data_IF_216598953091
#
_entry.id   IF_216598953091
#
_cell.length_a   1.000
_cell.length_b   1.000
_cell.length_c   1.000
_cell.angle_alpha   90.00
_cell.angle_beta   90.00
_cell.angle_gamma   90.00
#
_symmetry.space_group_name_H-M   'P 1'
#
loop_
_entity.id
_entity.type
_entity.pdbx_description
1 polymer ?
#
# COMPACT_ATOMS: atom_id res chain seq x y z
N UNK A 1 31.86 -11.77 -3.45
CA UNK A 1 30.87 -10.76 -2.15
C UNK A 1 29.44 -11.42 -2.97
N UNK A 2 29.10 -11.83 -2.06
CA UNK A 2 27.35 -12.48 -2.10
C UNK A 2 26.87 -11.18 -2.16
N UNK A 3 25.92 -10.68 -3.43
CA UNK A 3 25.36 -9.65 -3.24
C UNK A 3 24.08 -10.21 -2.69
N UNK A 4 23.45 -10.51 -1.45
CA UNK A 4 22.67 -10.83 -0.55
C UNK A 4 21.53 -9.60 -0.76
N UNK A 5 21.04 -9.47 -1.89
CA UNK A 5 20.32 -8.53 -2.38
C UNK A 5 18.46 -9.56 -2.00
N UNK A 6 17.99 -9.07 -0.64
CA UNK A 6 16.71 -10.06 -0.19
C UNK A 6 15.76 -9.80 -1.17
N UNK A 7 15.15 -10.76 -1.67
CA UNK A 7 14.31 -10.66 -2.56
C UNK A 7 13.05 -11.95 -2.53
N UNK A 8 11.85 -11.57 -1.83
CA UNK A 8 10.83 -12.99 -1.69
C UNK A 8 10.65 -13.31 -2.36
N UNK A 9 10.68 -13.14 -3.56
CA UNK A 9 9.66 -13.87 -4.84
C UNK A 9 11.02 -15.02 -5.48
N UNK A 10 12.15 -14.56 -5.08
CA UNK A 10 13.50 -15.45 -5.64
C UNK A 10 13.79 -16.43 -4.16
N UNK A 11 13.67 -15.89 -3.23
CA UNK A 11 14.13 -16.55 -1.75
C UNK A 11 13.12 -17.47 -1.00
N UNK A 12 11.13 -17.26 -1.68
CA UNK A 12 10.64 -18.05 -1.40
C UNK A 12 10.01 -18.82 -2.23
N UNK A 13 8.97 -20.11 -2.22
CA UNK A 13 8.37 -20.87 -2.64
C UNK A 13 7.10 -20.09 -3.09
N UNK A 14 6.10 -20.15 -4.09
CA UNK A 14 5.30 -19.70 -4.32
C UNK A 14 4.02 -19.93 -3.35
N UNK A 15 3.84 -20.71 -2.98
CA UNK A 15 2.62 -21.35 -1.59
C UNK A 15 2.99 -20.94 -0.79
N UNK A 16 4.43 -20.62 -0.10
CA UNK A 16 4.69 -19.45 1.04
C UNK A 16 4.27 -18.28 0.81
N UNK A 17 5.11 -17.14 -0.70
CA UNK A 17 4.27 -16.37 -1.18
C UNK A 17 2.89 -15.79 -0.69
N UNK A 18 2.22 -17.13 -0.78
CA UNK A 18 0.69 -16.81 -1.32
C UNK A 18 -0.06 -16.97 0.46
N UNK A 19 0.16 -18.15 1.04
CA UNK A 19 0.18 -17.87 2.64
C UNK A 19 0.61 -17.00 3.47
N UNK A 20 1.69 -16.17 3.44
CA UNK A 20 2.52 -15.14 3.97
C UNK A 20 1.49 -13.49 3.22
N UNK A 21 0.88 -13.72 2.10
CA UNK A 21 0.00 -12.89 1.40
C UNK A 21 -0.71 -12.48 2.48
N UNK A 22 -1.58 -14.05 2.04
CA UNK A 22 -2.94 -14.09 2.69
C UNK A 22 -2.93 -13.77 4.57
N UNK A 23 -1.98 -13.80 4.94
CA UNK A 23 -1.95 -13.89 6.38
C UNK A 23 -1.76 -12.29 6.74
N UNK A 24 -0.74 -11.41 5.84
CA UNK A 24 -0.42 -10.29 6.20
C UNK A 24 -1.74 -9.23 5.41
N UNK A 25 -2.96 -9.90 4.80
CA UNK A 25 -3.83 -8.89 3.85
C UNK A 25 -4.96 -9.18 5.30
N UNK A 26 -5.25 -10.71 6.06
CA UNK A 26 -6.36 -10.80 6.93
C UNK A 26 -5.77 -10.55 8.35
N UNK A 27 -4.25 -10.33 8.50
CA UNK A 27 -3.94 -9.46 9.59
C UNK A 27 -4.54 -7.85 9.28
N UNK A 28 -4.06 -7.36 8.16
CA UNK A 28 -4.75 -5.91 8.00
C UNK A 28 -5.78 -5.61 7.64
N UNK A 29 -6.65 -6.42 7.65
CA UNK A 29 -8.50 -6.48 7.76
C UNK A 29 -8.88 -6.27 9.02
N UNK A 30 -8.40 -7.33 10.31
CA UNK A 30 -8.17 -7.23 11.57
C UNK A 30 -7.86 -6.09 12.34
N UNK A 31 -6.76 -5.15 12.07
CA UNK A 31 -5.75 -3.95 12.43
C UNK A 31 -6.68 -3.02 12.13
N UNK A 32 -7.12 -3.03 10.93
CA UNK A 32 -8.25 -1.55 10.33
C UNK A 32 -9.44 -2.03 10.86
N UNK A 33 -10.47 -3.03 11.50
CA UNK A 33 -11.22 -2.95 11.82
C UNK A 33 -11.33 -2.91 13.57
N UNK A 34 -10.59 -3.07 14.19
CA UNK A 34 -9.70 -2.95 15.34
C UNK A 34 -9.55 -1.40 15.92
N UNK A 35 -8.84 -0.88 15.01
CA UNK A 35 -8.38 0.76 14.60
C UNK A 35 -9.19 1.69 14.45
N UNK A 36 -9.10 3.15 14.30
CA UNK A 36 -9.78 4.04 13.81
C UNK A 36 -9.42 4.49 12.19
N UNK A 37 -8.43 4.07 12.06
CA UNK A 37 -7.77 4.09 10.50
C UNK A 37 -7.98 3.01 9.29
N UNK A 38 -8.77 3.64 8.66
CA UNK A 38 -9.06 2.66 6.98
C UNK A 38 -8.30 2.81 6.02
N UNK A 39 -7.55 1.56 5.46
CA UNK A 39 -7.12 1.75 4.06
C UNK A 39 -7.96 1.96 2.80
N UNK A 40 -7.85 3.23 1.90
CA UNK A 40 -8.60 2.74 0.89
C UNK A 40 -7.83 3.22 -0.24
N UNK A 41 -7.80 2.33 -1.32
CA UNK A 41 -6.72 1.78 -2.15
C UNK A 41 -5.74 1.27 -1.52
N UNK A 42 -4.85 1.54 -2.49
CA UNK A 42 -3.23 0.80 -1.67
C UNK A 42 -2.27 1.89 -1.19
N UNK A 43 -2.84 3.27 -1.37
CA UNK A 43 -1.79 4.30 -1.10
C UNK A 43 -2.83 5.49 0.20
N UNK A 44 -3.91 5.38 0.10
CA UNK A 44 -4.63 5.96 1.23
C UNK A 44 -4.86 5.79 2.58
N UNK A 45 -4.41 6.37 3.45
CA UNK A 45 -5.15 6.43 5.00
C UNK A 45 -5.76 7.06 5.36
N UNK A 46 -6.83 7.12 5.96
CA UNK A 46 -8.00 7.95 6.71
C UNK A 46 -8.35 7.54 7.98
N UNK A 47 -8.90 8.74 8.72
CA UNK A 47 -9.25 8.15 10.30
C UNK A 47 -10.96 8.33 9.82
N UNK A 48 -11.61 6.90 9.73
CA UNK A 48 -13.38 7.12 10.30
C UNK A 48 -13.57 5.99 11.35
N UNK A 49 -14.91 6.80 12.08
CA UNK A 49 -15.65 6.31 12.52
C UNK A 49 -16.79 7.02 12.44
N UNK A 50 -17.85 6.10 12.21
CA UNK A 50 -18.58 4.90 12.20
C UNK A 50 -17.90 4.10 10.99
N UNK A 51 -17.78 3.08 11.30
CA UNK A 51 -17.50 1.71 10.27
C UNK A 51 -18.43 0.63 9.95
N UNK A 52 -18.68 0.18 8.78
CA UNK A 52 -19.16 -1.27 8.94
C UNK A 52 -18.46 -1.89 8.98
N UNK A 53 -18.48 -2.93 9.73
CA UNK A 53 -17.51 -4.49 9.78
C UNK A 53 -16.53 -5.37 8.85
N UNK A 54 -17.26 -4.71 7.89
CA UNK A 54 -16.95 -5.24 6.35
C UNK A 54 -16.52 -4.12 5.24
N UNK A 55 -16.68 -2.97 5.70
CA UNK A 55 -16.20 -2.30 5.29
C UNK A 55 -14.25 -2.72 4.71
N UNK A 56 -13.69 -2.72 5.93
CA UNK A 56 -12.06 -2.79 6.18
C UNK A 56 -11.38 -4.54 5.04
N UNK A 57 -12.27 -5.01 5.04
CA UNK A 57 -12.11 -6.29 4.30
C UNK A 57 -12.59 -5.92 2.46
N UNK A 58 -13.71 -5.40 2.44
CA UNK A 58 -14.16 -5.19 0.90
C UNK A 58 -13.10 -4.11 0.50
N UNK A 59 -12.98 -3.12 1.20
CA UNK A 59 -11.90 -2.23 0.57
C UNK A 59 -10.39 -2.66 0.07
N UNK A 60 -9.63 -3.53 1.20
CA UNK A 60 -8.36 -4.25 0.98
C UNK A 60 -8.88 -5.49 -0.30
N UNK A 61 -9.68 -6.19 -0.01
CA UNK A 61 -10.04 -6.67 -0.82
C UNK A 61 -10.09 -6.55 -2.19
N UNK A 62 -10.95 -5.38 -2.84
CA UNK A 62 -11.26 -4.49 -3.87
C UNK A 62 -9.92 -4.47 -4.43
N UNK A 63 -8.94 -3.66 -3.26
CA UNK A 63 -8.07 -3.29 -4.33
C UNK A 63 -7.02 -3.69 -4.89
N UNK A 64 -6.32 -5.46 -3.63
CA UNK A 64 -6.05 -6.56 -3.55
C UNK A 64 -6.23 -6.97 -5.18
N UNK A 65 -7.43 -7.46 -5.48
CA UNK A 65 -8.52 -7.86 -6.95
C UNK A 65 -7.61 -6.80 -7.98
N UNK A 66 -8.15 -5.47 -7.87
CA UNK A 66 -8.25 -4.54 -9.05
C UNK A 66 -6.81 -3.94 -9.21
N UNK A 67 -6.10 -4.58 -8.10
CA UNK A 67 -4.19 -4.01 -8.64
C UNK A 67 -4.19 -5.60 -9.67
N UNK A 68 -4.21 -6.39 -8.92
CA UNK A 68 -3.92 -7.92 -9.63
C UNK A 68 -4.56 -7.96 -11.21
N UNK A 69 -5.47 -7.35 -11.17
CA UNK A 69 -6.74 -7.59 -12.46
C UNK A 69 -5.55 -6.79 -13.27
N UNK A 70 -5.64 -5.72 -12.82
CA UNK A 70 -4.69 -4.74 -13.48
C UNK A 70 -3.33 -4.94 -14.22
N UNK A 71 -2.72 -5.74 -13.24
CA UNK A 71 -1.36 -5.91 -13.60
C UNK A 71 -0.89 -6.85 -14.30
N UNK A 72 -2.31 -7.67 -13.83
CA UNK A 72 -2.11 -9.35 -14.94
C UNK A 72 -2.39 -9.28 -16.89
N UNK A 73 -3.65 -7.81 -16.77
CA UNK A 73 -3.82 -7.38 -17.70
C UNK A 73 -2.61 -6.85 -19.06
N UNK A 74 -1.73 -6.06 -18.22
CA UNK A 74 -1.18 -5.72 -18.57
C UNK A 74 -0.13 -6.65 -18.69
N UNK A 75 0.84 -7.26 -18.32
CA UNK A 75 1.49 -8.41 -18.06
C UNK A 75 1.55 -9.62 -19.45
N UNK A 76 0.10 -9.84 -19.51
CA UNK A 76 -0.16 -10.52 -20.81
C UNK A 76 0.01 -10.04 -22.52
N UNK A 77 -0.75 -8.52 -22.07
CA UNK A 77 -0.11 -8.00 -23.10
C UNK A 77 1.65 -7.60 -23.37
N UNK A 78 2.39 -7.45 -22.95
CA UNK A 78 3.42 -7.87 -22.87
C UNK A 78 4.25 -9.52 -22.87
N UNK A 79 3.37 -10.19 -22.34
CA UNK A 79 3.76 -11.64 -22.20
C UNK A 79 2.92 -12.77 -21.86
N UNK A 80 2.76 -13.44 -22.88
CA UNK A 80 1.32 -14.11 -22.74
C UNK A 80 1.43 -15.56 -22.60
N UNK A 81 2.64 -15.87 -21.61
CA UNK A 81 2.72 -16.85 -20.21
C UNK A 81 2.84 -16.51 -18.83
N UNK A 82 2.54 -15.51 -18.69
CA UNK A 82 2.44 -14.40 -17.40
C UNK A 82 1.38 -15.56 -16.60
N UNK A 83 1.11 -16.27 -15.36
CA UNK A 83 0.73 -16.97 -14.31
C UNK A 83 -0.03 -15.67 -13.57
N UNK A 84 -1.60 -16.47 -13.24
CA UNK A 84 -2.18 -14.98 -12.38
C UNK A 84 -1.51 -14.91 -10.90
N UNK A 85 -1.26 -16.26 -10.21
CA UNK A 85 -0.97 -16.46 -9.38
C UNK A 85 0.16 -16.09 -8.76
N UNK A 86 1.19 -15.65 -9.90
CA UNK A 86 2.77 -14.98 -9.91
C UNK A 86 2.07 -13.41 -10.05
N UNK A 87 1.15 -12.79 -10.21
CA UNK A 87 0.72 -11.81 -10.62
C UNK A 87 0.24 -11.45 -8.80
N UNK A 88 -1.09 -12.03 -8.55
CA UNK A 88 -1.55 -12.02 -7.53
C UNK A 88 -0.51 -12.39 -6.06
N UNK A 89 0.38 -13.13 -6.07
CA UNK A 89 1.80 -12.91 -5.25
C UNK A 89 2.36 -12.23 -4.97
N UNK A 90 2.65 -11.33 -6.23
CA UNK A 90 3.91 -9.71 -6.76
C UNK A 90 2.44 -8.72 -5.64
N UNK A 91 1.10 -8.83 -5.76
CA UNK A 91 0.36 -7.83 -5.42
C UNK A 91 0.51 -7.63 -4.05
N UNK A 92 -0.04 -8.72 -3.47
CA UNK A 92 -0.19 -9.19 -1.93
C UNK A 92 1.04 -9.13 -0.88
N UNK A 93 2.49 -9.39 -1.91
CA UNK A 93 3.53 -9.25 -1.00
C UNK A 93 4.09 -8.05 -1.07
N UNK A 94 3.83 -7.00 -2.02
CA UNK A 94 4.42 -5.43 -2.32
C UNK A 94 2.98 -5.15 -1.08
N UNK A 95 2.45 -4.92 -0.71
CA UNK A 95 1.39 -4.63 -0.14
C UNK A 95 1.80 -4.55 1.33
N UNK A 96 2.66 -5.55 2.27
CA UNK A 96 3.26 -5.31 3.01
C UNK A 96 4.39 -4.19 3.45
N UNK A 97 4.84 -3.48 2.80
CA UNK A 97 5.05 -2.21 2.36
C UNK A 97 3.87 -0.61 3.19
N UNK A 98 2.79 -1.08 2.95
CA UNK A 98 2.06 -0.11 3.52
C UNK A 98 1.04 -0.55 4.08
N UNK A 99 1.33 -1.82 4.80
CA UNK A 99 0.47 -3.14 5.94
C UNK A 99 1.49 -2.48 7.16
N UNK A 100 3.17 -2.35 6.84
CA UNK A 100 3.66 -1.58 7.83
C UNK A 100 2.88 -0.28 8.59
N UNK A 101 2.69 0.64 7.65
CA UNK A 101 2.72 1.75 7.47
C UNK A 101 0.83 1.94 8.58
N UNK A 102 0.09 1.25 7.84
CA UNK A 102 -0.87 0.36 8.63
C UNK A 102 -1.23 0.32 9.97
N UNK A 103 -0.11 -0.40 10.55
CA UNK A 103 0.36 -0.90 11.64
C UNK A 103 0.87 0.61 12.33
N UNK A 104 1.48 1.29 11.74
CA UNK A 104 2.46 2.13 12.80
C UNK A 104 0.88 3.24 12.97
N UNK A 105 0.32 3.67 12.10
CA UNK A 105 -0.82 4.74 11.52
C UNK A 105 -1.87 4.47 12.89
N UNK A 106 -1.95 2.75 13.32
CA UNK A 106 -3.36 2.57 13.77
C UNK A 106 -2.93 1.90 15.35
N UNK A 107 -1.44 2.41 16.17
CA UNK A 107 -1.27 2.64 17.16
C UNK A 107 -1.80 3.95 17.78
N UNK A 108 -2.37 4.02 18.77
CA UNK A 108 -3.72 5.10 19.69
C UNK A 108 -2.43 6.26 19.33
N UNK A 109 -0.95 6.13 20.17
CA UNK A 109 -0.66 7.51 20.33
C UNK A 109 -0.05 8.59 18.95
N UNK A 110 -0.01 7.63 17.91
CA UNK A 110 0.07 7.66 16.47
C UNK A 110 -0.76 8.44 16.26
N UNK A 111 -1.69 7.30 15.93
CA UNK A 111 -3.59 7.89 15.37
C UNK A 111 -3.78 9.34 16.20
N UNK A 112 -3.93 9.45 17.60
CA UNK A 112 -4.31 10.67 18.36
C UNK A 112 -3.38 11.69 17.65
N UNK A 113 -2.26 11.25 17.57
CA UNK A 113 -0.92 12.58 17.08
C UNK A 113 -1.59 12.99 15.53
N UNK A 114 -1.65 12.04 14.84
CA UNK A 114 -2.01 12.52 13.48
C UNK A 114 -3.57 12.88 13.54
N UNK A 115 -4.68 12.91 14.11
CA UNK A 115 -5.48 13.37 14.17
C UNK A 115 -5.40 14.90 14.75
N UNK A 116 -4.82 15.14 16.13
CA UNK A 116 -4.64 16.34 16.23
C UNK A 116 -3.71 17.24 15.17
N UNK A 117 -2.86 16.33 14.43
CA UNK A 117 -1.95 17.60 13.39
C UNK A 117 -2.81 18.16 11.96
N UNK A 118 -4.41 17.03 11.74
CA UNK A 118 -5.25 17.34 10.98
C UNK A 118 -5.99 18.57 11.54
N UNK A 119 -6.64 18.48 12.90
CA UNK A 119 -7.42 19.95 13.06
C UNK A 119 -6.45 21.09 13.16
N UNK A 120 -5.53 20.97 13.66
CA UNK A 120 -4.31 21.67 14.03
C UNK A 120 -3.92 22.78 12.82
N UNK A 121 -3.36 21.88 11.41
CA UNK A 121 -3.34 22.50 10.36
C UNK A 121 -4.55 22.91 9.71
N UNK A 122 -5.93 22.48 10.02
CA UNK A 122 -7.04 23.00 9.28
C UNK A 122 -7.30 23.95 10.23
N UNK A 123 -7.04 24.65 11.64
CA UNK A 123 -7.14 25.75 12.72
C UNK A 123 -6.06 26.82 12.22
N UNK A 124 -5.08 26.93 11.81
CA UNK A 124 -3.74 27.50 10.85
C UNK A 124 -3.74 27.93 9.90
N UNK A 125 -4.95 27.38 8.56
CA UNK A 125 -4.39 27.44 7.26
C UNK A 125 -3.88 28.63 6.75
N UNK A 126 -4.44 30.08 7.43
CA UNK A 126 -4.62 31.21 7.08
C UNK A 126 -2.61 31.56 7.65
N UNK A 127 -2.82 31.33 8.65
CA UNK A 127 -0.75 31.23 9.34
C UNK A 127 -0.49 29.97 10.03
N UNK A 128 0.25 29.35 8.68
CA UNK A 128 0.81 27.89 9.54
C UNK A 128 1.94 28.10 10.03
N UNK A 129 2.37 29.47 10.39
CA UNK A 129 3.71 29.72 11.20
C UNK A 129 3.44 30.01 13.13
N UNK A 130 2.27 29.70 12.76
CA UNK A 130 1.34 29.60 14.00
C UNK A 130 1.49 27.65 14.67
N UNK A 131 1.70 27.26 14.15
CA UNK A 131 2.24 25.36 14.14
C UNK A 131 3.26 25.10 14.89
N UNK A 132 2.81 25.04 16.24
CA UNK A 132 3.91 24.64 16.72
C UNK A 132 5.11 23.38 15.82
N UNK A 133 6.27 24.09 16.62
CA UNK A 133 7.48 23.24 15.52
C UNK A 133 7.63 21.93 15.98
N UNK A 134 7.82 21.56 16.94
CA UNK A 134 7.48 20.17 17.86
C UNK A 134 6.46 19.15 16.97
N UNK A 135 5.97 19.74 16.44
CA UNK A 135 4.14 19.36 15.99
C UNK A 135 4.83 19.08 14.10
N UNK A 136 5.38 20.42 13.50
CA UNK A 136 6.03 20.16 12.28
C UNK A 136 6.84 19.05 11.91
N UNK A 137 8.04 18.88 12.91
CA UNK A 137 9.11 17.76 13.11
C UNK A 137 8.62 16.40 13.21
N UNK A 138 7.31 16.53 13.82
CA UNK A 138 7.09 14.96 14.34
C UNK A 138 6.56 14.48 13.06
N UNK A 139 5.54 15.71 12.49
CA UNK A 139 4.92 15.27 10.67
C UNK A 139 5.96 14.85 10.04
N UNK A 140 7.14 15.52 9.34
CA UNK A 140 7.87 15.08 8.63
C UNK A 140 8.85 13.75 9.03
N UNK A 141 8.80 13.72 10.33
CA UNK A 141 9.43 11.92 10.61
C UNK A 141 8.62 11.10 9.90
N UNK A 142 7.12 11.01 10.76
CA UNK A 142 6.18 10.61 9.45
C UNK A 142 5.46 10.43 8.55
N UNK A 143 6.01 11.37 7.68
CA UNK A 143 6.02 12.13 6.27
C UNK A 143 6.99 11.01 5.66
N UNK A 144 7.97 11.32 6.09
CA UNK A 144 9.31 10.25 5.26
C UNK A 144 9.41 8.86 5.86
N UNK A 145 9.15 8.75 6.87
CA UNK A 145 8.26 7.26 7.35
C UNK A 145 7.23 6.40 6.46
N UNK A 146 6.10 7.43 5.93
CA UNK A 146 5.27 7.16 4.93
C UNK A 146 5.33 7.36 3.47
N UNK A 147 6.65 7.97 2.91
CA UNK A 147 7.18 7.77 1.61
C UNK A 147 7.64 6.43 1.78
N UNK A 148 8.70 5.92 3.20
CA UNK A 148 9.43 5.38 2.95
C UNK A 148 8.96 3.74 2.67
N UNK A 149 7.57 3.73 3.56
CA UNK A 149 6.88 2.47 2.95
C UNK A 149 6.26 2.48 1.75
N UNK A 150 5.56 3.52 1.05
CA UNK A 150 5.43 3.70 -0.45
C UNK A 150 6.56 3.23 -1.27
N UNK A 151 7.63 3.73 -0.90
CA UNK A 151 9.20 2.86 -2.22
C UNK A 151 9.32 1.87 -1.43
N UNK A 152 9.01 1.44 -0.40
CA UNK A 152 9.27 -0.59 -0.68
C UNK A 152 7.93 -0.97 -1.34
N UNK A 153 6.85 -0.58 -1.29
CA UNK A 153 5.72 -0.77 -1.76
C UNK A 153 5.72 -1.20 -3.16
N UNK A 154 6.51 0.16 -3.85
CA UNK A 154 6.67 0.12 -4.96
C UNK A 154 7.65 -0.97 -5.50
N UNK A 155 8.71 -0.76 -4.86
CA UNK A 155 10.31 -1.98 -5.35
C UNK A 155 9.59 -3.28 -5.32
N UNK A 156 9.17 -3.72 -4.08
CA UNK A 156 8.45 -5.31 -4.03
C UNK A 156 7.49 -5.28 -5.47
N UNK A 157 6.61 -4.40 -5.43
CA UNK A 157 5.90 -4.59 -6.90
C UNK A 157 6.58 -4.87 -7.86
N UNK A 158 7.99 -3.79 -8.33
CA UNK A 158 8.25 -4.12 -9.51
C UNK A 158 9.34 -5.39 -9.50
N UNK A 159 9.41 -5.47 -8.57
CA UNK A 159 10.57 -6.64 -8.76
C UNK A 159 9.96 -8.02 -8.65
N UNK A 160 8.70 -8.36 -8.29
CA UNK A 160 7.80 -9.35 -8.73
C UNK A 160 7.31 -9.35 -9.51
N UNK A 161 6.55 -8.37 -10.18
CA UNK A 161 6.26 -8.25 -11.48
C UNK A 161 7.24 -9.01 -12.66
N UNK A 162 8.31 -7.76 -12.10
CA UNK A 162 9.75 -8.14 -13.35
C UNK A 162 9.53 -9.86 -13.44
N UNK A 163 9.65 -10.84 -12.57
CA UNK A 163 10.21 -12.04 -12.71
C UNK A 163 8.74 -12.41 -13.07
N UNK A 164 7.33 -12.37 -12.68
CA UNK A 164 6.08 -12.46 -12.99
C UNK A 164 5.94 -12.67 -14.95
N UNK A 165 6.69 -11.24 -15.20
CA UNK A 165 6.62 -11.03 -16.72
C UNK A 165 7.73 -11.95 -17.32
N UNK A 166 8.76 -12.33 -16.54
CA UNK A 166 9.85 -12.16 -17.31
C UNK A 166 10.43 -11.04 -18.10
N UNK A 167 10.18 -9.90 -17.59
CA UNK A 167 10.74 -8.88 -18.19
C UNK A 167 12.32 -8.02 -17.86
N UNK A 168 13.04 -8.31 -18.81
CA UNK A 168 14.37 -7.59 -18.39
C UNK A 168 14.41 -5.76 -18.77
N UNK A 169 13.38 -5.41 -19.34
CA UNK A 169 12.96 -4.06 -19.70
C UNK A 169 13.13 -2.64 -18.63
N UNK A 170 13.77 -1.91 -18.22
CA UNK A 170 13.27 -0.85 -16.84
C UNK A 170 12.44 -0.73 -17.59
N UNK A 171 11.46 0.00 -18.53
CA UNK A 171 10.66 0.75 -19.17
C UNK A 171 9.71 0.55 -18.46
N UNK A 172 9.29 -0.93 -18.16
CA UNK A 172 8.15 -1.77 -17.99
C UNK A 172 7.65 -1.74 -16.49
N UNK A 173 9.10 -0.90 -15.46
CA UNK A 173 8.68 -0.64 -14.29
C UNK A 173 8.22 0.30 -14.09
N UNK A 174 8.73 1.60 -14.82
CA UNK A 174 7.87 2.69 -14.47
C UNK A 174 6.13 2.70 -14.88
N UNK A 175 6.04 1.71 -16.33
CA UNK A 175 4.69 1.72 -16.48
C UNK A 175 4.15 0.82 -15.31
N UNK A 176 4.63 0.27 -14.79
CA UNK A 176 3.94 -0.73 -13.52
C UNK A 176 3.01 0.35 -12.48
N UNK A 177 4.51 1.33 -12.16
CA UNK A 177 3.87 2.13 -11.20
C UNK A 177 3.03 3.30 -11.58
N UNK A 178 2.84 3.93 -12.63
CA UNK A 178 2.30 4.87 -13.30
C UNK A 178 0.70 4.25 -13.12
N UNK A 179 0.89 2.88 -13.74
CA UNK A 179 -0.43 1.98 -13.66
C UNK A 179 -1.20 1.64 -12.50
N UNK A 180 -0.20 1.27 -11.15
CA UNK A 180 -1.12 1.32 -9.99
C UNK A 180 -1.60 2.92 -9.31
N UNK A 181 -0.16 3.59 -9.74
CA UNK A 181 -0.91 5.53 -8.94
C UNK A 181 -2.44 5.87 -10.21
N UNK A 182 -2.35 5.52 -10.80
CA UNK A 182 -3.62 5.94 -12.11
C UNK A 182 -4.68 4.72 -11.89
N UNK A 183 -5.19 4.19 -11.37
CA UNK A 183 -5.97 2.67 -10.69
C UNK A 183 -6.26 3.57 -9.41
N UNK A 184 -5.15 3.54 -8.66
CA UNK A 184 -5.69 4.12 -7.39
C UNK A 184 -6.20 5.78 -7.08
N UNK A 185 -5.84 6.47 -7.91
CA UNK A 185 -6.59 7.80 -8.25
C UNK A 185 -7.84 7.76 -8.93
N UNK A 186 -7.74 6.60 -9.42
CA UNK A 186 -9.22 6.50 -10.49
C UNK A 186 -10.52 6.09 -9.84
N UNK A 187 -10.03 4.71 -8.39
CA UNK A 187 -10.69 4.42 -7.66
C UNK A 187 -11.12 5.66 -6.77
N UNK A 188 -10.27 6.57 -6.15
CA UNK A 188 -10.74 6.91 -5.44
C UNK A 188 -11.85 8.27 -6.07
N UNK A 189 -11.53 8.71 -7.43
CA UNK A 189 -12.31 9.57 -7.94
C UNK A 189 -13.36 9.00 -8.03
N UNK A 190 -13.45 8.32 -8.32
CA UNK A 190 -15.41 7.21 -8.51
C UNK A 190 -15.66 6.65 -7.15
N UNK A 191 -15.00 7.12 -6.25
CA UNK A 191 -15.34 6.84 -4.89
C UNK A 191 -16.23 5.49 -4.67
N UNK A 192 -15.29 4.25 -5.14
CA UNK A 192 -15.31 3.22 -5.22
C UNK A 192 -15.51 2.24 -3.66
N UNK A 193 -14.42 2.77 -2.95
CA UNK A 193 -14.29 2.44 -1.24
C UNK A 193 -15.47 2.70 -0.55
N UNK A 194 -16.04 2.21 0.60
CA UNK A 194 -17.26 2.22 1.41
C UNK A 194 -16.01 2.37 2.98
#
# INVERSE_FOLDING_TARGET
MANMTFNPFVDSSEKKLLLFGFIGFAFAVVLTNYSDTLMLGSLKLVHVKPKEWYSSLYNLGFTIIANTLLLYFFALIRFSRTRFVDVLNTVLIAHFGMYVLLLVSSIPVVSDFLKSIEFLVLDHIDDPSKIPLDKIILMLIFGFFSIGCLIVFFILLTMGMKIAMNSKKGGDMVIIVLLVLLLNTLLQFLNLYI
#
